data_IF_694911305952
#
_entry.id   IF_694911305952
#
_cell.length_a   1.000
_cell.length_b   1.000
_cell.length_c   1.000
_cell.angle_alpha   90.00
_cell.angle_beta   90.00
_cell.angle_gamma   90.00
#
_symmetry.space_group_name_H-M   'P 1'
#
loop_
_entity.id
_entity.type
_entity.pdbx_description
1 polymer ?
#
# COMPACT_ATOMS: atom_id res chain seq x y z
N UNK A 1 -34.54 56.03 -45.98
CA UNK A 1 -35.12 54.62 -44.65
C UNK A 1 -33.97 53.87 -44.44
N UNK A 2 -32.74 53.82 -43.81
CA UNK A 2 -31.89 52.83 -43.59
C UNK A 2 -31.97 52.24 -42.45
N UNK A 3 -32.18 50.95 -42.26
CA UNK A 3 -32.51 50.39 -41.06
C UNK A 3 -30.83 49.17 -40.88
N UNK A 4 -30.44 49.65 -39.84
CA UNK A 4 -29.46 49.00 -38.96
C UNK A 4 -29.45 47.47 -38.98
N UNK A 5 -28.94 46.37 -39.46
CA UNK A 5 -29.01 45.15 -38.71
C UNK A 5 -28.18 44.86 -37.75
N UNK A 6 -28.88 44.36 -36.60
CA UNK A 6 -28.62 43.95 -35.16
C UNK A 6 -28.16 42.59 -35.36
N UNK A 7 -26.46 42.38 -35.02
CA UNK A 7 -25.72 41.10 -35.18
C UNK A 7 -25.87 40.37 -33.92
N UNK A 8 -26.70 39.69 -33.47
CA UNK A 8 -26.65 39.00 -32.39
C UNK A 8 -25.78 38.13 -32.11
N UNK A 9 -24.21 38.20 -31.21
CA UNK A 9 -23.37 37.36 -31.18
C UNK A 9 -23.68 36.72 -29.95
N UNK A 10 -24.14 35.07 -30.68
CA UNK A 10 -24.48 34.19 -29.88
C UNK A 10 -22.96 33.61 -28.79
N UNK A 11 -22.55 34.08 -27.21
CA UNK A 11 -21.71 33.69 -26.50
C UNK A 11 -21.99 32.16 -26.53
N UNK A 12 -21.04 31.24 -26.59
CA UNK A 12 -21.51 29.63 -25.92
C UNK A 12 -20.30 29.94 -24.98
N UNK A 13 -21.28 29.61 -23.60
CA UNK A 13 -20.65 29.37 -22.20
C UNK A 13 -19.99 27.78 -22.40
N UNK A 14 -18.73 27.34 -22.71
CA UNK A 14 -18.30 26.30 -22.38
C UNK A 14 -18.22 25.76 -20.94
N UNK A 15 -20.22 25.13 -20.50
CA UNK A 15 -20.25 24.25 -19.34
C UNK A 15 -18.76 23.83 -18.83
N UNK A 16 -17.77 24.01 -18.38
CA UNK A 16 -16.67 23.18 -17.80
C UNK A 16 -17.34 21.97 -16.97
N UNK A 17 -17.45 20.55 -17.38
CA UNK A 17 -17.64 20.02 -16.37
C UNK A 17 -17.28 19.87 -15.08
N UNK A 18 -17.24 20.27 -14.03
CA UNK A 18 -16.19 20.05 -12.56
C UNK A 18 -15.93 18.44 -12.46
N UNK A 19 -14.51 18.37 -12.81
CA UNK A 19 -14.09 16.97 -12.38
C UNK A 19 -14.82 16.38 -10.93
N UNK A 20 -15.39 15.65 -10.88
CA UNK A 20 -15.65 15.50 -9.54
C UNK A 20 -14.43 14.77 -9.03
N UNK A 21 -13.98 15.51 -7.52
CA UNK A 21 -12.94 14.91 -6.75
C UNK A 21 -12.99 13.14 -6.90
N UNK A 22 -12.03 12.48 -7.16
CA UNK A 22 -12.15 10.84 -6.61
C UNK A 22 -12.22 10.80 -5.88
N UNK A 23 -13.54 9.96 -5.10
CA UNK A 23 -13.54 9.42 -3.77
C UNK A 23 -12.82 9.21 -2.85
N UNK A 24 -12.08 10.26 -2.52
CA UNK A 24 -10.80 10.24 -0.93
C UNK A 24 -11.56 9.04 -0.32
N UNK A 25 -11.41 7.92 0.33
CA UNK A 25 -12.00 7.01 1.46
C UNK A 25 -11.16 7.67 2.81
N UNK A 26 -11.72 7.67 3.08
CA UNK A 26 -11.46 8.52 4.82
C UNK A 26 -10.93 7.35 5.38
N UNK A 27 -10.63 6.34 5.46
CA UNK A 27 -9.65 5.17 6.27
C UNK A 27 -8.51 4.74 5.36
N UNK A 28 -7.20 5.41 6.11
CA UNK A 28 -6.24 4.54 5.67
C UNK A 28 -5.73 3.43 6.41
N UNK A 29 -5.51 2.38 5.78
CA UNK A 29 -5.56 0.76 6.04
C UNK A 29 -4.76 0.06 5.14
N UNK A 30 -3.50 -0.24 6.18
CA UNK A 30 -3.20 -2.06 4.79
C UNK A 30 -3.65 -2.84 5.95
N UNK A 31 -3.96 -4.20 5.04
CA UNK A 31 -4.05 -5.64 5.99
C UNK A 31 -3.19 -6.15 5.15
N UNK A 32 -2.30 -7.20 6.12
CA UNK A 32 -1.76 -8.34 5.94
C UNK A 32 -1.61 -9.99 6.91
N UNK A 33 -1.29 -10.60 5.86
CA UNK A 33 -1.33 -11.81 6.50
C UNK A 33 0.21 -12.21 5.99
N UNK A 34 1.00 -12.79 7.53
CA UNK A 34 2.12 -13.56 6.90
C UNK A 34 1.82 -15.21 7.73
N UNK A 35 2.75 -15.74 7.09
CA UNK A 35 3.16 -17.21 7.62
C UNK A 35 4.42 -17.47 7.79
N UNK A 36 5.16 -18.10 9.11
CA UNK A 36 6.11 -18.30 8.74
C UNK A 36 6.75 -19.67 9.41
N UNK A 37 7.05 -20.63 8.53
CA UNK A 37 7.23 -21.48 8.71
C UNK A 37 9.28 -21.92 8.23
N UNK A 38 9.51 -22.70 9.48
CA UNK A 38 11.07 -22.63 9.75
C UNK A 38 11.72 -21.00 9.64
N UNK A 39 12.49 -21.40 8.11
CA UNK A 39 12.96 -20.29 7.58
C UNK A 39 12.16 -19.33 6.74
N UNK A 40 11.20 -19.51 6.71
CA UNK A 40 10.35 -18.55 5.28
C UNK A 40 9.75 -18.33 5.73
N UNK A 41 9.33 -16.87 5.24
CA UNK A 41 8.34 -16.17 5.57
C UNK A 41 8.02 -15.66 4.59
N UNK A 42 6.79 -15.55 4.77
CA UNK A 42 5.42 -15.18 3.07
C UNK A 42 4.54 -14.27 3.85
N UNK A 43 4.28 -12.80 2.74
CA UNK A 43 3.47 -12.11 3.42
C UNK A 43 2.95 -11.61 2.50
N UNK A 44 1.54 -11.60 2.25
CA UNK A 44 0.44 -11.32 1.64
C UNK A 44 0.08 -9.53 1.91
N UNK A 45 -0.25 -8.73 1.20
CA UNK A 45 -0.15 -7.56 1.89
C UNK A 45 -1.35 -6.85 1.04
N UNK A 46 -2.44 -6.38 1.67
CA UNK A 46 -3.64 -5.39 0.83
C UNK A 46 -2.95 -4.28 1.47
N UNK A 47 -3.53 -3.26 0.05
CA UNK A 47 -3.36 -1.93 0.42
C UNK A 47 -4.15 -1.17 -0.57
N UNK A 48 -4.80 0.30 -0.34
CA UNK A 48 -5.71 1.15 -1.22
C UNK A 48 -4.95 1.60 -2.53
N UNK A 49 -5.12 1.41 -3.41
CA UNK A 49 -4.59 1.73 -4.99
C UNK A 49 -4.18 3.49 -4.88
N UNK A 50 -4.59 3.88 -4.65
CA UNK A 50 -4.52 5.49 -4.64
C UNK A 50 -3.19 5.91 -3.42
N UNK A 51 -3.97 5.19 -2.47
CA UNK A 51 -2.80 5.51 -1.46
C UNK A 51 -1.43 5.13 -1.88
N UNK A 52 -1.83 3.81 -2.26
CA UNK A 52 -0.14 3.24 -2.82
C UNK A 52 0.59 4.10 -3.85
N UNK A 53 -0.24 4.69 -4.93
CA UNK A 53 0.10 5.41 -5.91
C UNK A 53 0.80 6.56 -5.30
N UNK A 54 0.26 7.50 -4.26
CA UNK A 54 0.98 8.80 -3.54
C UNK A 54 2.11 7.84 -2.61
N UNK A 55 2.41 7.22 -2.04
CA UNK A 55 3.85 6.86 -1.38
C UNK A 55 4.80 6.40 -2.70
N UNK A 56 4.20 5.51 -4.03
CA UNK A 56 5.29 5.42 -4.58
C UNK A 56 6.06 6.76 -5.56
N UNK A 57 5.12 7.69 -6.02
CA UNK A 57 5.23 8.74 -6.49
C UNK A 57 6.47 9.68 -5.66
N UNK A 58 5.65 9.72 -4.50
CA UNK A 58 6.75 9.94 -3.17
C UNK A 58 8.25 9.75 -3.19
N UNK A 59 8.06 8.33 -3.07
CA UNK A 59 9.41 7.62 -3.26
C UNK A 59 10.46 7.82 -4.28
N UNK A 60 9.43 7.56 -5.73
CA UNK A 60 10.59 7.56 -6.96
C UNK A 60 10.50 9.05 -7.60
N UNK A 61 9.87 10.43 -6.67
CA UNK A 61 10.34 11.85 -7.55
C UNK A 61 9.49 11.73 -8.31
N UNK A 62 8.72 10.88 -8.80
CA UNK A 62 7.26 10.62 -10.12
C UNK A 62 6.13 11.36 -9.60
N UNK A 63 5.84 12.32 -9.69
CA UNK A 63 4.17 12.73 -9.44
C UNK A 63 3.34 11.91 -10.41
N UNK A 64 3.76 11.76 -11.43
CA UNK A 64 2.84 11.22 -12.77
C UNK A 64 2.80 9.65 -12.74
N UNK A 65 3.53 8.78 -11.34
CA UNK A 65 3.66 7.52 -11.51
C UNK A 65 2.11 7.12 -11.35
N UNK A 66 2.30 5.70 -12.02
CA UNK A 66 0.65 5.41 -11.70
C UNK A 66 1.01 3.89 -11.62
N UNK A 67 -0.17 2.72 -11.03
CA UNK A 67 0.50 1.58 -10.53
C UNK A 67 -0.06 0.61 -12.25
N UNK A 68 0.38 0.11 -12.66
CA UNK A 68 0.45 -0.32 -14.02
C UNK A 68 0.31 -2.08 -14.03
N UNK A 69 0.80 -2.05 -13.15
CA UNK A 69 1.11 -3.78 -12.90
C UNK A 69 1.79 -4.23 -13.40
N UNK A 70 3.08 -3.63 -13.96
CA UNK A 70 4.47 -3.94 -14.30
C UNK A 70 5.56 -4.72 -13.33
N UNK A 71 6.36 -5.28 -13.84
CA UNK A 71 7.39 -5.33 -13.13
C UNK A 71 8.17 -4.29 -12.19
N UNK A 72 8.79 -3.00 -12.76
CA UNK A 72 9.13 -2.09 -12.27
C UNK A 72 8.28 -1.70 -11.13
N UNK A 73 6.75 -1.70 -11.61
CA UNK A 73 6.06 -1.57 -9.85
C UNK A 73 6.18 -1.95 -8.93
N UNK A 74 6.43 -3.48 -9.15
CA UNK A 74 6.99 -4.19 -8.07
C UNK A 74 8.05 -4.27 -7.93
N UNK A 75 8.90 -3.84 -7.84
CA UNK A 75 10.51 -3.52 -7.58
C UNK A 75 10.57 -2.52 -7.10
N UNK A 76 9.60 -1.25 -7.22
CA UNK A 76 9.46 0.22 -6.03
C UNK A 76 8.66 -0.39 -5.55
N UNK A 77 7.69 -0.92 -5.39
CA UNK A 77 6.82 -1.34 -3.65
C UNK A 77 7.96 -2.12 -3.23
N UNK A 78 8.72 -3.05 -3.54
CA UNK A 78 9.78 -4.16 -3.12
C UNK A 78 10.66 -3.00 -2.41
N UNK A 79 11.50 -2.25 -2.80
CA UNK A 79 12.28 -0.88 -1.90
C UNK A 79 11.11 -0.64 -1.45
N UNK A 80 10.41 0.04 -1.43
CA UNK A 80 9.28 0.88 -0.40
C UNK A 80 8.97 0.35 0.96
N UNK A 81 8.74 -1.11 0.81
CA UNK A 81 8.13 -2.04 1.61
C UNK A 81 9.46 -2.14 2.56
N UNK A 82 11.04 -2.74 2.17
CA UNK A 82 12.16 -2.80 2.99
C UNK A 82 12.61 -1.30 3.28
N UNK A 83 12.32 -0.47 3.41
CA UNK A 83 12.33 0.61 3.85
C UNK A 83 11.44 0.73 5.22
N UNK A 84 9.87 0.56 5.29
CA UNK A 84 9.01 1.03 6.17
C UNK A 84 8.59 -0.27 6.69
N UNK A 85 8.98 -1.61 6.49
CA UNK A 85 8.67 -2.73 7.05
C UNK A 85 9.52 -3.32 7.40
N UNK A 86 10.08 -3.34 8.69
CA UNK A 86 11.02 -3.99 9.38
C UNK A 86 10.65 -5.39 9.94
N UNK A 87 11.15 -6.48 9.31
CA UNK A 87 11.03 -8.02 9.68
C UNK A 87 12.42 -8.37 10.18
N UNK A 88 12.21 -8.49 11.47
CA UNK A 88 13.84 -9.52 12.17
C UNK A 88 13.43 -10.81 12.59
N UNK A 89 14.22 -11.49 11.86
CA UNK A 89 13.89 -13.09 12.52
C UNK A 89 15.37 -13.71 13.67
N UNK A 90 15.28 -13.37 14.64
CA UNK A 90 16.28 -13.67 15.79
C UNK A 90 16.96 -12.48 16.17
N UNK A 91 18.22 -12.27 15.29
CA UNK A 91 19.26 -11.13 15.04
C UNK A 91 19.21 -10.36 13.88
N UNK A 92 18.81 -11.16 12.94
CA UNK A 92 19.09 -11.00 11.92
C UNK A 92 17.70 -10.16 11.05
N UNK A 93 17.87 -9.20 10.07
CA UNK A 93 17.00 -8.05 10.11
C UNK A 93 17.07 -9.20 8.13
N UNK A 94 15.19 -9.24 7.79
CA UNK A 94 15.56 -9.64 7.11
C UNK A 94 14.63 -8.66 5.46
N UNK A 95 15.39 -8.94 4.37
CA UNK A 95 14.61 -8.12 3.08
C UNK A 95 13.84 -9.02 2.43
N UNK A 96 12.70 -8.26 1.76
CA UNK A 96 11.71 -9.37 1.27
C UNK A 96 12.02 -9.09 -0.45
N UNK A 97 11.83 -9.87 -1.23
CA UNK A 97 11.48 -9.90 -2.35
C UNK A 97 9.85 -10.07 -2.70
N UNK A 98 9.78 -9.63 -3.93
CA UNK A 98 7.74 -9.44 -4.12
C UNK A 98 7.94 -10.61 -5.37
N UNK A 99 7.31 -11.79 -4.88
CA UNK A 99 6.96 -12.60 -5.73
C UNK A 99 5.84 -12.59 -6.42
N UNK A 100 5.01 -11.83 -6.22
CA UNK A 100 3.24 -11.56 -6.81
C UNK A 100 2.83 -10.27 -6.86
N UNK A 101 1.74 -10.03 -7.66
CA UNK A 101 1.21 -9.08 -6.99
C UNK A 101 -0.79 -9.07 -7.99
N UNK A 102 -1.38 -8.13 -8.03
CA UNK A 102 -2.33 -8.01 -8.55
C UNK A 102 -3.18 -6.72 -7.74
N UNK A 103 -4.66 -7.23 -8.64
CA UNK A 103 -5.65 -5.79 -8.16
C UNK A 103 -6.78 -6.61 -8.05
N UNK A 104 -7.51 -6.51 -6.96
CA UNK A 104 -8.95 -6.34 -6.72
C UNK A 104 -9.85 -5.34 -6.30
N UNK A 105 -10.95 -5.83 -6.57
CA UNK A 105 -11.79 -4.85 -5.78
C UNK A 105 -12.28 -5.37 -4.28
N UNK A 106 -12.46 -4.34 -3.20
CA UNK A 106 -13.22 -4.55 -2.07
C UNK A 106 -14.70 -4.43 -1.69
N UNK A 107 -15.33 -5.25 -1.41
CA UNK A 107 -16.66 -5.11 -1.20
C UNK A 107 -17.15 -3.55 -1.04
N UNK A 108 -16.49 -2.46 -0.98
CA UNK A 108 -16.66 -1.24 -0.87
C UNK A 108 -16.73 -0.53 -2.50
N UNK A 109 -16.06 -1.64 -3.60
CA UNK A 109 -15.69 -0.91 -4.71
C UNK A 109 -14.84 -0.61 -4.54
N UNK A 110 -13.69 -0.10 -3.67
CA UNK A 110 -12.19 0.59 -4.26
C UNK A 110 -11.15 -0.49 -4.50
N UNK A 111 -10.41 -0.07 -5.14
CA UNK A 111 -9.37 -0.38 -5.90
C UNK A 111 -8.25 -1.16 -4.79
N UNK A 112 -8.19 -2.08 -4.77
CA UNK A 112 -7.05 -2.38 -3.94
C UNK A 112 -6.51 -3.37 -4.69
N UNK A 113 -4.55 -2.90 -4.30
CA UNK A 113 -3.84 -3.94 -5.03
C UNK A 113 -3.31 -5.11 -3.88
N UNK A 114 -2.79 -5.75 -4.14
CA UNK A 114 -2.17 -6.77 -3.36
C UNK A 114 -0.81 -7.28 -3.82
N UNK A 115 0.38 -7.39 -2.78
CA UNK A 115 1.91 -8.20 -3.15
C UNK A 115 1.80 -9.31 -2.09
N UNK A 116 2.58 -10.26 -2.73
CA UNK A 116 3.35 -11.56 -1.86
C UNK A 116 4.11 -11.29 -2.12
N UNK A 117 5.09 -10.98 -0.34
CA UNK A 117 6.59 -10.84 -0.60
C UNK A 117 6.93 -12.15 0.72
N UNK A 118 7.98 -12.33 0.38
CA UNK A 118 9.02 -13.59 0.48
C UNK A 118 10.68 -13.16 1.17
N UNK A 119 10.02 -13.37 2.36
CA UNK A 119 12.00 -13.49 3.38
C UNK A 119 12.46 -14.40 3.30
N UNK A 120 13.92 -15.00 3.72
CA UNK A 120 14.54 -16.25 4.36
C UNK A 120 15.43 -16.06 5.09
N UNK A 121 15.26 -16.33 6.45
CA UNK A 121 16.18 -16.33 7.58
C UNK A 121 17.43 -17.49 7.53
N UNK A 122 18.34 -17.01 7.74
CA UNK A 122 19.63 -17.98 7.77
C UNK A 122 19.64 -18.95 8.57
N UNK A 123 18.30 -19.28 9.24
CA UNK A 123 18.33 -20.58 10.26
C UNK A 123 16.88 -20.52 10.81
N UNK A 124 15.71 -21.38 10.96
CA UNK A 124 14.45 -21.37 11.35
C UNK A 124 14.52 -20.77 12.25
N UNK A 125 13.29 -19.40 12.54
CA UNK A 125 12.74 -18.51 12.96
C UNK A 125 12.29 -19.21 14.30
N UNK A 126 12.90 -18.23 15.58
CA UNK A 126 12.19 -18.70 16.65
C UNK A 126 11.67 -17.32 17.08
N UNK A 127 12.06 -16.28 17.21
CA UNK A 127 12.03 -15.13 18.10
C UNK A 127 11.43 -14.00 15.90
N UNK A 128 10.46 -13.42 15.99
CA UNK A 128 10.00 -12.82 15.42
C UNK A 128 9.75 -11.43 15.42
N UNK A 129 10.46 -10.36 14.99
CA UNK A 129 10.47 -8.43 15.45
C UNK A 129 9.80 -8.17 14.36
N UNK A 130 8.52 -7.59 14.52
CA UNK A 130 7.71 -7.32 13.41
C UNK A 130 7.72 -5.45 13.66
N UNK A 131 7.55 -4.71 12.18
CA UNK A 131 7.37 -3.12 12.19
C UNK A 131 6.53 -2.63 11.08
N UNK A 132 4.91 -2.95 11.23
CA UNK A 132 4.43 -2.79 9.88
C UNK A 132 4.11 -1.03 9.60
N UNK A 133 5.14 -0.17 9.04
CA UNK A 133 5.12 1.47 8.96
C UNK A 133 4.57 2.09 7.43
N UNK A 134 4.42 0.92 6.98
CA UNK A 134 4.08 1.47 5.47
C UNK A 134 3.12 2.71 5.33
N UNK A 135 3.17 3.89 4.56
CA UNK A 135 2.18 5.13 4.72
C UNK A 135 2.41 5.69 6.01
N UNK A 136 2.91 5.51 6.84
CA UNK A 136 2.84 6.29 8.09
C UNK A 136 3.52 7.67 8.06
N UNK A 137 4.68 7.78 6.99
CA UNK A 137 4.98 9.04 6.35
C UNK A 137 3.65 10.54 6.22
N UNK A 138 2.55 9.78 5.67
CA UNK A 138 2.17 9.93 4.22
C UNK A 138 0.56 10.79 5.40
N UNK A 139 -0.13 9.54 5.91
CA UNK A 139 -0.86 9.38 7.10
C UNK A 139 -0.81 9.59 8.13
N UNK A 140 -1.66 10.38 8.96
CA UNK A 140 -1.25 10.21 10.59
C UNK A 140 -2.45 9.51 11.20
N UNK A 141 -3.78 8.82 10.14
CA UNK A 141 -4.68 8.48 10.61
C UNK A 141 -4.27 6.64 10.44
N UNK A 142 -3.15 6.68 9.82
CA UNK A 142 -2.52 5.02 8.97
C UNK A 142 -2.97 4.03 9.78
N UNK A 143 -3.53 2.88 9.71
CA UNK A 143 -3.38 1.81 10.44
C UNK A 143 -2.72 1.33 9.65
N UNK A 144 -1.99 -0.18 10.26
CA UNK A 144 -1.63 -1.48 9.66
C UNK A 144 -2.06 -2.84 9.80
N UNK A 145 -2.86 -3.74 9.94
CA UNK A 145 -3.35 -4.66 10.48
C UNK A 145 -2.45 -5.98 10.13
N UNK A 146 -2.19 -6.42 10.70
CA UNK A 146 -1.18 -7.86 10.27
C UNK A 146 -1.90 -9.26 11.29
N UNK A 147 -2.35 -10.48 10.36
CA UNK A 147 -2.19 -11.53 11.12
C UNK A 147 -1.14 -12.44 11.00
N UNK A 148 -0.43 -13.34 11.81
CA UNK A 148 1.03 -13.75 11.76
C UNK A 148 0.22 -15.09 12.22
N UNK A 149 0.62 -16.24 11.32
CA UNK A 149 0.73 -17.66 11.51
C UNK A 149 1.91 -18.23 11.36
N UNK A 150 1.99 -18.68 12.76
CA UNK A 150 3.63 -19.73 12.72
C UNK A 150 2.94 -21.15 12.81
N UNK A 151 3.76 -21.47 11.32
CA UNK A 151 3.63 -23.28 11.14
C UNK A 151 4.96 -24.10 11.90
N UNK A 152 4.71 -25.08 12.51
CA UNK A 152 3.86 -26.21 12.39
C UNK A 152 2.72 -25.68 13.77
N UNK A 153 3.26 -25.25 14.79
CA UNK A 153 2.51 -24.81 16.02
C UNK A 153 1.13 -24.64 15.57
N UNK A 154 0.86 -24.16 14.97
CA UNK A 154 -0.46 -23.42 14.46
C UNK A 154 -1.14 -21.94 15.01
N UNK A 155 0.33 -21.28 15.55
CA UNK A 155 0.12 -20.22 16.51
C UNK A 155 -0.35 -18.98 15.82
N UNK A 156 -1.73 -18.04 16.24
CA UNK A 156 -2.05 -16.93 15.08
C UNK A 156 -1.74 -15.86 16.62
N UNK A 157 -1.15 -15.25 15.77
CA UNK A 157 -1.55 -13.24 16.31
C UNK A 157 -1.86 -12.42 15.52
N UNK A 158 -2.61 -11.54 16.24
CA UNK A 158 -2.89 -10.30 15.29
C UNK A 158 -1.78 -9.00 16.11
N UNK A 159 -1.47 -8.34 15.00
CA UNK A 159 -0.64 -6.96 15.04
C UNK A 159 -1.57 -5.84 14.92
N UNK A 160 -1.60 -4.64 15.33
CA UNK A 160 -2.11 -3.29 15.24
C UNK A 160 -0.86 -2.33 15.04
N UNK A 161 -0.73 -1.57 14.44
CA UNK A 161 0.70 -0.50 14.04
C UNK A 161 -0.47 0.69 13.43
N UNK A 162 -0.09 1.51 14.24
CA UNK A 162 -0.30 3.27 13.98
C UNK A 162 0.46 3.96 14.06
N UNK A 163 0.41 4.78 13.27
CA UNK A 163 1.46 5.96 12.65
C UNK A 163 2.17 6.64 14.71
N UNK A 164 1.27 6.92 15.30
CA UNK A 164 1.54 7.66 16.11
C UNK A 164 2.23 6.99 17.80
N UNK A 165 2.29 5.47 17.62
CA UNK A 165 2.66 4.62 18.27
C UNK A 165 3.53 3.50 17.73
N UNK A 166 4.08 4.34 16.61
CA UNK A 166 5.11 2.91 16.06
C UNK A 166 6.24 2.26 16.53
N UNK A 167 6.15 1.33 16.54
CA UNK A 167 7.34 0.10 17.34
C UNK A 167 7.69 -1.22 16.84
N UNK A 168 8.38 -1.66 17.07
CA UNK A 168 8.03 -2.90 16.84
C UNK A 168 7.80 -3.97 17.62
N UNK A 169 7.16 -4.53 17.23
CA UNK A 169 6.28 -6.09 18.24
C UNK A 169 6.72 -7.08 17.91
N UNK A 170 6.82 -7.82 18.86
CA UNK A 170 7.69 -9.26 19.37
C UNK A 170 6.67 -10.57 19.20
N UNK A 171 6.99 -11.72 18.71
CA UNK A 171 6.17 -12.90 18.57
C UNK A 171 7.25 -13.79 18.64
#
# INVERSE_FOLDING_TARGET
VTRPLLLLALLATADGVPATPSAVHDLHLTHARMVVEGKSVVCRIRVFRDDLEIALQRQSGRADFKLTGEARADSLFGAYANRHFLLRADRDTLTFKVTSSGAEHDPSSQEVVWYVLEAEAPRPVTRLGVLNGLMFELFRDQQNIMQVLRQPAGERKTLYFVSTAAREQVI
#
